data_IF_810611815214
#
_entry.id   IF_810611815214
#
_cell.length_a   1.000
_cell.length_b   1.000
_cell.length_c   1.000
_cell.angle_alpha   90.00
_cell.angle_beta   90.00
_cell.angle_gamma   90.00
#
_symmetry.space_group_name_H-M   'P 1'
#
loop_
_entity.id
_entity.type
_entity.pdbx_description
1 polymer ?
#
# COMPACT_ATOMS: atom_id res chain seq x y z
N UNK A 1 37.69 37.32 -1.93
CA UNK A 1 37.41 38.55 -2.88
C UNK A 1 36.72 38.07 -4.51
N UNK A 2 37.54 36.56 -4.77
CA UNK A 2 36.79 36.76 -5.90
C UNK A 2 35.69 35.25 -6.01
N UNK A 3 35.95 34.38 -4.84
CA UNK A 3 34.80 33.67 -4.48
C UNK A 3 33.64 34.31 -4.39
N UNK A 4 33.28 35.59 -3.72
CA UNK A 4 32.33 36.10 -3.18
C UNK A 4 31.49 36.82 -4.70
N UNK A 5 32.63 37.23 -4.98
CA UNK A 5 32.09 37.39 -6.66
C UNK A 5 31.62 36.41 -8.03
N UNK A 6 32.12 34.92 -7.58
CA UNK A 6 31.57 34.34 -8.02
C UNK A 6 30.32 33.24 -8.07
N UNK A 7 30.40 33.27 -6.67
CA UNK A 7 29.07 33.40 -5.96
C UNK A 7 27.86 33.92 -5.90
N UNK A 8 28.20 35.33 -6.37
CA UNK A 8 27.06 36.58 -6.59
C UNK A 8 27.09 36.20 -8.05
N UNK A 9 27.59 35.88 -8.55
CA UNK A 9 27.34 35.86 -10.54
C UNK A 9 26.71 34.53 -10.41
N UNK A 10 27.18 33.16 -10.04
CA UNK A 10 26.04 32.22 -9.93
C UNK A 10 25.15 32.59 -9.21
N UNK A 11 24.62 32.95 -8.34
CA UNK A 11 23.31 33.27 -7.86
C UNK A 11 23.08 34.40 -8.70
N UNK A 12 23.29 35.31 -9.14
CA UNK A 12 22.20 36.07 -10.31
C UNK A 12 22.11 35.59 -11.55
N UNK A 13 22.84 34.49 -11.87
CA UNK A 13 22.79 33.97 -13.30
C UNK A 13 22.05 32.43 -12.79
N UNK A 14 21.66 32.19 -11.78
CA UNK A 14 20.34 31.31 -11.55
C UNK A 14 19.81 31.86 -11.52
N UNK A 15 19.12 32.60 -10.41
CA UNK A 15 17.64 33.96 -10.60
C UNK A 15 17.51 34.39 -11.72
N UNK A 16 17.66 34.62 -12.62
CA UNK A 16 18.11 35.06 -14.17
C UNK A 16 17.61 34.01 -15.31
N UNK A 17 18.06 33.07 -14.80
CA UNK A 17 17.90 31.05 -15.74
C UNK A 17 16.36 31.01 -15.10
N UNK A 18 16.12 31.06 -13.73
CA UNK A 18 14.94 30.55 -13.16
C UNK A 18 13.58 31.85 -13.78
N UNK A 19 13.89 33.04 -13.69
CA UNK A 19 13.30 34.17 -14.28
C UNK A 19 12.51 33.94 -15.66
N UNK A 20 13.84 33.70 -16.59
CA UNK A 20 13.71 33.73 -17.69
C UNK A 20 12.85 32.43 -18.15
N UNK A 21 13.12 31.50 -17.28
CA UNK A 21 12.29 29.66 -17.46
C UNK A 21 10.75 30.07 -17.21
N UNK A 22 10.59 31.00 -15.69
CA UNK A 22 9.03 31.60 -15.79
C UNK A 22 8.49 32.39 -16.74
N UNK A 23 9.60 33.40 -17.39
CA UNK A 23 8.88 34.46 -18.22
C UNK A 23 8.75 33.64 -19.83
N UNK A 24 9.40 32.59 -19.73
CA UNK A 24 8.97 31.49 -20.86
C UNK A 24 8.07 30.46 -21.09
N UNK A 25 6.98 31.06 -19.85
CA UNK A 25 6.47 29.74 -19.93
C UNK A 25 6.13 28.33 -19.06
N UNK A 26 7.33 28.00 -18.82
CA UNK A 26 7.62 26.19 -18.82
C UNK A 26 7.48 26.26 -17.02
N UNK A 27 6.79 25.04 -17.10
CA UNK A 27 7.28 24.80 -15.44
C UNK A 27 8.11 24.45 -14.96
N UNK A 28 8.24 25.29 -13.89
CA UNK A 28 9.51 25.05 -13.11
C UNK A 28 8.95 24.60 -11.14
N UNK A 29 9.80 23.14 -10.90
CA UNK A 29 9.58 22.43 -9.92
C UNK A 29 9.69 23.82 -8.43
N UNK A 30 8.61 23.62 -7.58
CA UNK A 30 8.58 24.15 -6.68
C UNK A 30 8.41 23.55 -5.27
N UNK A 31 9.09 23.94 -4.12
CA UNK A 31 8.37 23.22 -2.96
C UNK A 31 8.22 24.46 -1.73
N UNK A 32 7.88 24.32 -0.72
CA UNK A 32 7.33 25.14 0.54
C UNK A 32 8.21 24.17 1.74
N UNK A 33 8.87 24.78 2.69
CA UNK A 33 8.86 23.41 3.72
C UNK A 33 8.98 24.77 4.70
N UNK A 34 8.53 24.30 5.86
CA UNK A 34 8.59 24.98 7.09
C UNK A 34 9.73 24.45 8.16
N UNK A 35 10.15 25.01 9.59
CA UNK A 35 10.46 24.38 10.61
C UNK A 35 10.45 24.92 11.73
N UNK A 36 9.43 24.36 12.44
CA UNK A 36 8.53 24.55 13.51
C UNK A 36 7.78 25.65 13.03
N UNK A 37 6.78 25.39 12.12
CA UNK A 37 6.24 26.85 11.29
C UNK A 37 6.55 27.94 10.42
N UNK A 38 8.35 28.36 10.75
CA UNK A 38 8.96 29.19 9.68
C UNK A 38 9.14 29.19 8.87
N UNK A 39 8.50 29.46 7.47
CA UNK A 39 9.22 29.57 6.27
C UNK A 39 9.93 29.41 5.65
N UNK A 40 11.19 28.43 5.43
CA UNK A 40 12.70 28.48 5.51
C UNK A 40 13.25 27.87 4.00
N UNK A 41 12.09 27.83 2.61
CA UNK A 41 11.94 27.43 1.17
C UNK A 41 12.68 28.31 0.59
N UNK A 42 12.70 29.87 1.04
CA UNK A 42 13.61 30.98 0.44
C UNK A 42 14.85 30.70 0.60
N UNK A 43 15.01 30.42 1.75
CA UNK A 43 16.77 30.01 2.39
C UNK A 43 17.56 29.13 1.79
N UNK A 44 16.70 28.04 1.84
CA UNK A 44 17.06 26.97 1.38
C UNK A 44 17.44 26.58 -0.22
N UNK A 45 16.32 27.05 -1.16
CA UNK A 45 16.44 27.14 -2.33
C UNK A 45 18.10 26.98 -2.88
N UNK A 46 18.90 28.44 -2.72
CA UNK A 46 20.11 28.26 -3.66
C UNK A 46 20.72 27.53 -3.04
N UNK A 47 20.40 26.39 -1.96
CA UNK A 47 21.34 25.81 -0.96
C UNK A 47 21.00 23.89 -1.66
N UNK A 48 19.93 24.03 -1.93
CA UNK A 48 19.38 22.95 -2.25
C UNK A 48 20.22 22.01 -3.06
N UNK A 49 20.72 20.46 -2.62
CA UNK A 49 21.23 19.83 -3.19
C UNK A 49 20.40 18.55 -3.96
N UNK A 50 19.80 18.51 -2.75
CA UNK A 50 18.67 16.53 -2.95
C UNK A 50 17.79 17.04 -1.81
N UNK A 51 16.45 16.91 -1.85
CA UNK A 51 15.58 16.82 -1.23
C UNK A 51 14.41 15.45 -1.56
N UNK A 52 14.34 14.18 -1.21
CA UNK A 52 13.89 12.77 -1.27
C UNK A 52 12.87 12.87 -0.22
N UNK A 53 11.48 12.11 -0.95
CA UNK A 53 10.53 12.15 0.03
C UNK A 53 9.95 10.59 -0.12
N UNK A 54 9.94 9.47 0.68
CA UNK A 54 9.42 8.26 0.21
C UNK A 54 8.50 8.08 1.05
N UNK A 55 7.27 8.34 0.51
CA UNK A 55 5.88 7.83 1.05
C UNK A 55 5.96 6.13 1.24
N UNK A 56 5.42 5.60 2.36
CA UNK A 56 6.04 4.61 2.20
C UNK A 56 4.36 3.79 2.46
N UNK A 57 4.34 2.54 1.70
CA UNK A 57 3.16 1.62 2.17
C UNK A 57 3.15 1.14 3.63
N UNK A 58 1.89 0.93 4.27
CA UNK A 58 1.56 0.18 5.51
C UNK A 58 2.21 1.07 6.65
N UNK A 59 2.88 0.49 7.49
CA UNK A 59 3.38 0.74 8.83
C UNK A 59 4.46 1.49 9.10
N UNK A 60 5.57 1.46 8.28
CA UNK A 60 6.35 2.05 7.55
C UNK A 60 6.42 3.50 7.87
N UNK A 61 7.39 4.69 8.45
CA UNK A 61 7.14 5.81 8.17
C UNK A 61 7.69 6.97 6.87
N UNK A 62 6.76 7.40 6.60
CA UNK A 62 7.23 8.18 5.76
C UNK A 62 9.29 8.68 5.96
N UNK A 63 9.78 8.81 4.97
CA UNK A 63 11.30 9.18 5.33
C UNK A 63 11.53 10.68 4.24
N UNK A 64 11.41 11.57 4.92
CA UNK A 64 12.09 13.00 4.17
C UNK A 64 13.30 13.02 4.12
N UNK A 65 14.43 13.22 3.73
CA UNK A 65 15.44 13.76 3.43
C UNK A 65 15.95 15.08 2.70
N UNK A 66 16.41 16.19 3.19
CA UNK A 66 17.18 17.37 2.38
C UNK A 66 18.60 17.42 3.43
N UNK A 67 18.93 17.63 1.85
CA UNK A 67 20.69 17.98 1.53
C UNK A 67 21.03 19.21 1.43
N UNK A 68 21.40 19.95 2.13
CA UNK A 68 22.06 21.45 1.56
C UNK A 68 23.58 21.61 1.63
N UNK A 69 24.11 22.34 0.72
CA UNK A 69 25.09 22.86 0.50
C UNK A 69 25.53 23.90 1.69
N UNK A 70 26.15 23.86 2.83
CA UNK A 70 26.69 25.00 3.92
C UNK A 70 28.10 25.07 3.50
N UNK A 71 27.97 25.26 1.83
CA UNK A 71 30.11 26.43 1.97
C UNK A 71 30.18 27.52 2.27
N UNK A 72 29.40 27.92 2.75
CA UNK A 72 29.58 29.66 4.09
C UNK A 72 29.65 29.48 5.44
N UNK A 73 29.14 28.10 5.94
CA UNK A 73 28.84 27.53 7.20
C UNK A 73 27.94 28.80 8.02
N UNK A 74 26.90 28.90 7.37
CA UNK A 74 26.31 29.86 8.00
C UNK A 74 24.86 29.22 8.36
N UNK A 75 24.07 28.09 7.87
CA UNK A 75 23.31 27.11 8.18
C UNK A 75 23.26 26.43 9.46
N UNK A 76 22.05 26.83 9.93
CA UNK A 76 21.98 26.52 11.62
C UNK A 76 21.51 24.82 11.66
N UNK A 77 21.56 24.30 11.86
CA UNK A 77 21.78 22.69 12.46
C UNK A 77 20.18 22.88 12.99
N UNK A 78 19.40 22.20 12.26
CA UNK A 78 18.06 22.03 13.51
C UNK A 78 17.78 20.83 14.64
N UNK A 79 17.88 21.48 15.62
CA UNK A 79 17.54 20.00 16.65
C UNK A 79 16.90 18.90 16.60
N UNK A 80 17.03 17.91 17.29
CA UNK A 80 16.69 17.02 16.96
C UNK A 80 14.91 16.91 17.39
N UNK A 81 14.21 16.54 16.67
CA UNK A 81 13.12 16.86 17.26
C UNK A 81 11.67 18.11 16.68
N UNK A 82 12.56 19.30 16.11
CA UNK A 82 12.15 20.01 15.06
C UNK A 82 11.06 19.45 14.17
N UNK A 83 9.74 20.24 13.70
CA UNK A 83 8.78 19.65 13.04
C UNK A 83 9.26 20.50 11.46
N UNK A 84 9.27 19.59 10.31
CA UNK A 84 9.15 19.89 8.67
C UNK A 84 7.90 19.82 8.41
N UNK A 85 7.25 20.97 7.93
CA UNK A 85 6.02 20.30 6.92
C UNK A 85 6.77 20.51 5.19
N UNK A 86 6.32 19.54 4.53
CA UNK A 86 6.57 19.86 3.32
C UNK A 86 5.38 20.21 2.59
N UNK A 87 5.64 20.81 1.48
CA UNK A 87 4.64 20.84 0.05
C UNK A 87 5.78 20.69 -1.28
N UNK A 88 4.88 20.02 -2.31
CA UNK A 88 5.86 19.97 -3.45
C UNK A 88 4.81 20.02 -4.70
N UNK A 89 5.58 20.29 -5.28
CA UNK A 89 4.48 20.83 -6.70
C UNK A 89 5.25 21.92 -8.60
N UNK A 90 4.66 22.14 -8.84
CA UNK A 90 5.12 22.80 -10.23
C UNK A 90 4.37 24.05 -10.20
N UNK A 91 5.55 25.24 -10.69
CA UNK A 91 4.74 26.72 -11.14
C UNK A 91 3.03 26.84 -11.49
N UNK A 92 3.01 25.93 -12.40
CA UNK A 92 2.31 25.80 -13.01
C UNK A 92 0.85 25.05 -12.60
N UNK A 93 0.67 23.89 -11.54
CA UNK A 93 0.40 23.03 -10.76
C UNK A 93 -0.16 23.35 -9.64
N UNK A 94 0.99 24.18 -9.06
CA UNK A 94 0.80 24.58 -7.16
C UNK A 94 1.39 23.31 -6.86
N UNK A 95 1.28 23.95 -5.54
CA UNK A 95 1.49 22.49 -4.05
C UNK A 95 0.72 21.97 -3.53
N UNK A 96 1.23 20.62 -3.24
CA UNK A 96 0.60 19.82 -2.63
C UNK A 96 1.56 19.37 -1.87
N UNK A 97 0.16 19.31 -0.34
CA UNK A 97 0.62 18.94 0.89
C UNK A 97 1.34 17.56 1.22
N UNK A 98 2.42 17.31 1.69
CA UNK A 98 3.39 16.23 2.16
C UNK A 98 2.99 15.55 3.26
N UNK A 99 2.66 16.59 4.51
CA UNK A 99 2.84 16.14 5.74
C UNK A 99 3.46 17.37 6.39
N UNK A 100 4.11 16.21 7.76
CA UNK A 100 4.68 16.63 8.62
C UNK A 100 5.87 15.58 9.02
N UNK A 101 6.74 16.03 9.37
CA UNK A 101 7.87 14.87 9.71
C UNK A 101 8.84 15.80 11.17
N UNK A 102 9.34 14.48 11.40
CA UNK A 102 10.00 15.11 13.04
C UNK A 102 11.75 14.51 12.80
N UNK A 103 12.47 15.38 13.18
CA UNK A 103 13.67 15.57 12.39
C UNK A 103 14.42 14.40 13.47
N UNK A 104 14.59 13.26 13.33
CA UNK A 104 15.32 12.24 13.61
C UNK A 104 16.92 11.72 13.75
N UNK A 105 17.57 12.37 12.82
CA UNK A 105 19.29 12.46 12.18
C UNK A 105 19.67 14.00 11.93
N UNK A 106 20.51 14.52 12.05
CA UNK A 106 21.44 15.94 11.26
C UNK A 106 23.01 15.42 11.45
N UNK A 107 23.61 15.32 10.34
CA UNK A 107 24.53 15.34 9.73
C UNK A 107 25.31 16.75 8.80
N UNK A 108 26.23 16.93 9.46
CA UNK A 108 27.07 18.07 8.94
C UNK A 108 28.76 17.45 8.78
N UNK A 109 28.47 17.48 7.09
CA UNK A 109 30.46 16.71 6.30
C UNK A 109 31.09 17.86 5.89
N UNK A 110 32.07 17.47 5.54
CA UNK A 110 32.71 18.36 5.02
C UNK A 110 34.25 18.19 4.83
N UNK A 111 35.34 18.32 3.48
CA UNK A 111 34.52 19.65 2.70
C UNK A 111 34.33 18.65 1.39
N UNK A 112 33.32 19.29 0.53
CA UNK A 112 32.94 20.71 0.75
C UNK A 112 31.80 20.22 1.78
N UNK A 113 31.24 21.28 2.42
CA UNK A 113 30.61 21.59 3.74
C UNK A 113 28.95 21.07 3.02
N UNK A 114 28.21 20.41 3.86
CA UNK A 114 26.94 19.88 3.48
C UNK A 114 26.52 19.58 4.53
N UNK A 115 25.30 20.04 4.92
CA UNK A 115 24.05 19.63 5.86
C UNK A 115 23.06 18.57 5.18
N UNK A 116 23.07 17.49 5.88
CA UNK A 116 21.80 16.61 5.72
C UNK A 116 20.90 16.67 6.77
N UNK A 117 20.10 16.55 6.62
CA UNK A 117 19.04 16.55 7.69
C UNK A 117 17.79 15.30 7.45
N UNK A 118 17.43 14.22 8.24
CA UNK A 118 16.82 13.03 7.62
C UNK A 118 15.38 13.20 8.87
N UNK A 119 14.49 13.02 8.52
CA UNK A 119 13.21 12.97 9.23
C UNK A 119 11.83 11.97 9.12
N UNK A 120 11.18 11.58 9.60
CA UNK A 120 10.12 10.64 9.36
C UNK A 120 8.83 11.26 9.79
N UNK A 121 8.06 11.17 9.22
CA UNK A 121 6.33 11.53 9.43
C UNK A 121 6.53 11.14 10.96
N UNK A 122 5.34 11.67 11.56
CA UNK A 122 4.80 12.21 13.05
C UNK A 122 3.82 11.68 13.27
N UNK A 123 3.62 10.86 12.29
CA UNK A 123 1.99 10.03 12.66
C UNK A 123 2.48 8.84 13.28
N UNK A 124 3.80 8.03 13.23
CA UNK A 124 4.21 6.83 13.62
C UNK A 124 4.56 7.40 15.20
N UNK A 125 3.69 7.59 16.45
CA UNK A 125 3.89 7.92 17.59
C UNK A 125 4.54 6.84 17.96
N UNK A 126 5.34 7.17 19.54
CA UNK A 126 6.45 6.34 20.25
C UNK A 126 5.38 5.09 20.90
N UNK A 127 4.34 5.70 21.13
CA UNK A 127 3.10 4.61 21.73
C UNK A 127 2.98 3.18 21.18
N UNK A 128 2.56 3.56 20.27
CA UNK A 128 3.03 2.11 18.96
C UNK A 128 3.81 0.96 19.06
N UNK A 129 4.69 1.66 19.22
CA UNK A 129 6.58 1.09 19.50
C UNK A 129 6.26 -0.13 21.19
N UNK A 130 5.56 0.32 21.98
CA UNK A 130 5.82 -0.30 23.03
C UNK A 130 5.35 -1.35 23.19
N UNK A 131 6.12 -2.40 23.78
CA UNK A 131 5.45 -3.90 23.71
C UNK A 131 4.20 -3.66 24.87
N UNK A 132 3.41 -5.10 24.67
CA UNK A 132 2.12 -5.15 25.42
C UNK A 132 1.74 -6.51 25.40
N UNK A 133 0.90 -7.13 26.68
CA UNK A 133 0.33 -8.00 26.78
C UNK A 133 -1.23 -7.89 27.08
N UNK A 134 -1.44 -8.15 25.65
CA UNK A 134 -3.20 -8.24 25.84
C UNK A 134 -3.81 -8.95 24.85
N UNK A 135 -5.04 -9.67 25.58
CA UNK A 135 -5.57 -10.87 24.73
C UNK A 135 -7.21 -10.59 24.29
N UNK A 136 -8.10 -10.93 23.30
CA UNK A 136 -8.76 -10.95 22.88
C UNK A 136 -9.86 -11.96 22.22
N UNK A 137 -11.02 -12.56 22.21
CA UNK A 137 -11.40 -14.16 22.35
C UNK A 137 -13.28 -13.39 21.72
N UNK A 138 -13.30 -14.08 21.00
CA UNK A 138 -14.78 -14.35 20.54
C UNK A 138 -15.79 -14.01 22.00
N UNK A 139 -16.97 -12.54 21.95
CA UNK A 139 -17.42 -12.27 20.70
C UNK A 139 -16.52 -11.02 20.40
N UNK A 140 -15.15 -10.75 20.06
CA UNK A 140 -14.62 -9.60 19.69
C UNK A 140 -14.09 -9.71 17.57
N UNK A 141 -14.39 -8.90 17.55
CA UNK A 141 -14.00 -8.67 15.80
C UNK A 141 -13.03 -7.71 16.08
N UNK A 142 -12.25 -8.13 14.22
CA UNK A 142 -11.08 -7.30 13.92
C UNK A 142 -11.05 -5.76 14.42
N UNK A 143 -12.68 -4.67 14.34
CA UNK A 143 -13.18 -3.57 14.48
C UNK A 143 -12.89 -3.17 15.79
N UNK A 144 -13.15 -4.25 16.56
CA UNK A 144 -12.63 -4.12 17.92
C UNK A 144 -11.56 -4.07 18.53
N UNK A 145 -10.55 -4.87 17.92
CA UNK A 145 -9.24 -5.11 18.26
C UNK A 145 -8.17 -3.26 17.80
N UNK A 146 -8.28 -2.97 16.52
CA UNK A 146 -8.08 -2.04 15.94
C UNK A 146 -8.66 -0.47 16.21
N UNK A 147 -9.65 -0.86 17.07
CA UNK A 147 -10.57 0.14 18.29
C UNK A 147 -9.68 0.44 19.22
N UNK A 148 -9.74 -1.09 20.38
CA UNK A 148 -8.91 -0.93 21.26
C UNK A 148 -7.31 -0.59 21.37
N UNK A 149 -6.89 -1.09 20.26
CA UNK A 149 -5.21 -0.41 19.83
C UNK A 149 -5.38 1.54 19.70
N UNK A 150 -6.36 1.72 18.82
CA UNK A 150 -6.27 3.28 18.45
C UNK A 150 -6.32 4.29 20.07
N UNK A 151 -7.44 3.41 20.82
CA UNK A 151 -8.21 4.04 21.55
C UNK A 151 -6.54 4.72 22.94
N UNK A 152 -5.73 2.98 22.65
CA UNK A 152 -4.52 3.22 23.53
C UNK A 152 -3.12 4.35 23.13
N UNK A 153 -3.43 4.65 21.82
CA UNK A 153 -2.69 5.59 21.19
C UNK A 153 -3.37 6.85 20.76
N UNK A 154 -3.91 7.43 21.61
CA UNK A 154 -4.53 8.58 20.68
C UNK A 154 -4.80 8.60 19.14
N UNK A 155 -5.20 7.94 18.63
CA UNK A 155 -5.72 7.95 16.82
C UNK A 155 -6.93 7.36 16.82
N UNK A 156 -7.50 8.06 15.98
CA UNK A 156 -9.24 7.33 15.30
C UNK A 156 -9.10 6.18 14.22
N UNK A 157 -9.68 5.82 14.61
CA UNK A 157 -9.93 4.13 13.79
C UNK A 157 -11.08 4.43 12.55
N UNK A 158 -9.83 4.55 11.61
CA UNK A 158 -10.55 3.86 10.24
C UNK A 158 -10.34 3.62 9.37
N UNK A 159 -11.24 2.29 9.33
CA UNK A 159 -11.64 0.70 8.85
C UNK A 159 -12.63 0.77 8.11
N UNK A 160 -12.22 0.02 6.55
CA UNK A 160 -12.65 -0.48 6.14
C UNK A 160 -13.98 -1.91 6.60
N UNK A 161 -15.55 -1.51 6.12
CA UNK A 161 -16.30 -2.15 6.90
C UNK A 161 -16.50 -3.42 6.53
N UNK A 162 -15.64 -4.28 5.46
CA UNK A 162 -15.43 -5.45 5.08
C UNK A 162 -14.44 -5.61 6.05
N UNK A 163 -13.47 -5.00 6.88
CA UNK A 163 -12.77 -5.80 7.81
C UNK A 163 -13.27 -5.61 9.28
N UNK A 164 -14.17 -4.50 8.98
CA UNK A 164 -14.20 -4.71 10.50
C UNK A 164 -15.04 -5.68 11.26
N UNK A 165 -16.23 -5.72 10.62
CA UNK A 165 -16.79 -7.31 10.99
C UNK A 165 -15.99 -8.19 11.23
N UNK A 166 -15.57 -8.74 10.65
CA UNK A 166 -14.48 -9.50 10.66
C UNK A 166 -14.34 -10.50 11.88
N UNK A 167 -14.48 -11.54 12.50
CA UNK A 167 -14.38 -12.33 13.81
C UNK A 167 -13.23 -12.32 14.20
N UNK A 168 -13.15 -12.50 15.50
CA UNK A 168 -11.42 -12.53 16.45
C UNK A 168 -11.87 -14.09 16.89
N UNK A 169 -11.84 -14.71 16.99
CA UNK A 169 -11.75 -16.40 17.53
C UNK A 169 -10.89 -16.37 19.55
N UNK A 170 -9.77 -15.98 18.86
CA UNK A 170 -8.82 -15.75 19.61
C UNK A 170 -7.39 -15.06 19.23
N UNK A 171 -7.02 -14.02 19.97
CA UNK A 171 -5.48 -13.12 19.62
C UNK A 171 -5.25 -12.74 20.70
N UNK A 172 -3.64 -13.03 20.60
CA UNK A 172 -2.76 -12.84 21.63
C UNK A 172 -1.80 -12.16 21.01
N UNK A 173 -1.41 -10.97 22.16
CA UNK A 173 -0.50 -9.61 21.69
C UNK A 173 0.63 -10.34 22.75
N UNK A 174 1.31 -11.25 22.92
CA UNK A 174 2.67 -11.81 24.15
C UNK A 174 3.98 -10.81 23.29
N UNK A 175 4.16 -10.20 24.87
CA UNK A 175 5.54 -9.11 24.56
C UNK A 175 5.68 -8.38 22.94
N UNK A 176 4.69 -8.16 22.64
CA UNK A 176 4.56 -6.83 20.62
C UNK A 176 4.17 -5.62 20.41
N UNK A 177 5.12 -5.19 20.32
CA UNK A 177 4.32 -3.68 19.75
C UNK A 177 3.02 -3.71 19.19
N UNK A 178 2.40 -2.79 19.33
CA UNK A 178 1.05 -2.46 18.88
C UNK A 178 1.15 -2.09 16.95
N UNK A 179 2.66 -1.92 16.55
CA UNK A 179 2.84 -1.72 15.29
C UNK A 179 2.86 -3.02 14.62
N UNK A 180 4.08 -3.73 15.15
CA UNK A 180 3.93 -5.25 15.15
C UNK A 180 2.93 -5.94 14.67
N UNK A 181 1.45 -6.10 15.80
CA UNK A 181 0.69 -6.59 15.51
C UNK A 181 -0.44 -5.84 14.46
N UNK A 182 -0.35 -4.84 14.30
CA UNK A 182 -1.33 -4.19 13.17
C UNK A 182 -0.72 -4.89 11.83
N UNK A 183 0.88 -5.11 11.84
CA UNK A 183 1.46 -5.54 10.50
C UNK A 183 1.03 -7.12 10.91
N UNK A 184 1.04 -7.82 11.54
CA UNK A 184 0.67 -8.88 11.69
C UNK A 184 -0.81 -9.40 11.27
N UNK A 185 -1.57 -8.02 11.65
CA UNK A 185 -2.87 -8.29 11.37
C UNK A 185 -3.33 -8.49 9.86
N UNK A 186 -2.41 -7.33 9.43
CA UNK A 186 -2.21 -6.78 7.61
C UNK A 186 -2.29 -7.85 6.97
N UNK A 187 -1.06 -9.03 7.13
CA UNK A 187 -0.72 -9.94 6.45
C UNK A 187 -1.77 -11.23 6.79
N UNK A 188 -2.32 -11.37 8.10
CA UNK A 188 -3.26 -12.24 8.13
C UNK A 188 -4.63 -11.72 7.71
N UNK A 189 -4.81 -10.98 7.11
CA UNK A 189 -6.15 -10.53 6.58
C UNK A 189 -6.27 -9.80 5.35
N UNK A 190 -4.67 -10.05 4.77
CA UNK A 190 -4.59 -9.37 3.43
C UNK A 190 -5.19 -7.96 3.39
N UNK A 191 -4.48 -7.06 4.53
CA UNK A 191 -4.82 -6.04 4.80
C UNK A 191 -3.81 -5.06 4.79
N UNK A 192 -3.87 -3.42 4.66
CA UNK A 192 -2.90 -2.86 4.76
C UNK A 192 -3.60 -1.50 6.42
N UNK A 193 -2.61 -2.38 6.93
CA UNK A 193 -2.77 -0.85 8.12
C UNK A 193 -1.96 0.16 7.64
N UNK A 194 -1.90 1.84 7.80
CA UNK A 194 -1.34 3.11 8.04
C UNK A 194 -1.43 3.92 9.22
N UNK A 195 -1.08 4.62 9.57
CA UNK A 195 -1.23 5.81 10.57
C UNK A 195 -1.06 7.26 9.63
N UNK A 196 -2.39 7.98 9.45
CA UNK A 196 -2.26 8.90 8.72
C UNK A 196 -3.11 10.42 9.10
N UNK A 197 -2.70 11.47 9.10
CA UNK A 197 -2.98 12.65 9.90
C UNK A 197 -4.33 12.20 11.57
N UNK A 198 -3.01 11.88 12.23
CA UNK A 198 -3.87 10.93 13.54
C UNK A 198 -4.98 9.80 13.52
N UNK A 199 -5.17 9.40 11.87
CA UNK A 199 -6.25 8.28 11.98
C UNK A 199 -5.39 7.31 12.01
N UNK A 200 -5.57 5.80 12.30
CA UNK A 200 -5.17 4.31 12.18
C UNK A 200 -6.20 3.92 10.98
N UNK A 201 -5.71 3.87 10.00
CA UNK A 201 -6.67 3.40 8.61
C UNK A 201 -6.36 2.11 8.52
N UNK A 202 -7.00 0.82 7.96
CA UNK A 202 -7.18 -0.26 7.81
C UNK A 202 -8.01 -0.68 6.75
N UNK A 203 -7.59 -0.81 5.45
CA UNK A 203 -7.79 -1.16 4.07
C UNK A 203 -7.67 -2.75 3.82
N UNK A 204 -8.33 -3.32 2.70
CA UNK A 204 -7.86 -4.19 1.86
C UNK A 204 -7.07 -4.38 0.79
N UNK A 205 -5.88 -5.24 0.97
CA UNK A 205 -4.70 -4.49 0.11
C UNK A 205 -5.13 -4.66 -1.44
N UNK A 206 -5.07 -3.82 -2.03
CA UNK A 206 -5.06 -3.94 -3.57
C UNK A 206 -6.36 -3.44 -4.03
N UNK A 207 -7.42 -3.08 -3.33
CA UNK A 207 -9.04 -3.03 -3.02
C UNK A 207 -9.31 -1.80 -3.87
N UNK A 208 -8.13 -1.03 -3.66
CA UNK A 208 -8.33 0.82 -4.35
C UNK A 208 -9.33 2.02 -3.77
N UNK A 209 -9.77 1.22 -3.01
CA UNK A 209 -10.73 2.11 -2.07
C UNK A 209 -10.44 2.72 -0.60
N UNK A 210 -11.02 3.80 -0.65
CA UNK A 210 -10.52 4.39 0.85
C UNK A 210 -11.53 3.77 1.51
N UNK A 211 -11.29 4.03 2.94
CA UNK A 211 -11.96 3.31 4.29
C UNK A 211 -13.23 3.22 4.39
N UNK A 212 -13.71 4.99 3.71
CA UNK A 212 -15.06 4.65 3.24
C UNK A 212 -16.00 3.99 2.20
N UNK A 213 -14.88 3.34 1.59
CA UNK A 213 -15.64 2.79 0.25
C UNK A 213 -15.69 3.51 -0.79
N UNK A 214 -15.06 4.75 -0.83
CA UNK A 214 -15.05 5.25 -2.11
C UNK A 214 -14.10 4.94 -2.98
N UNK A 215 -13.71 4.82 -4.21
CA UNK A 215 -13.00 4.50 -5.01
C UNK A 215 -11.83 5.63 -5.03
N UNK A 216 -10.87 4.97 -5.01
CA UNK A 216 -9.34 5.91 -4.73
C UNK A 216 -8.89 6.04 -6.45
N UNK A 217 -8.83 7.25 -6.78
CA UNK A 217 -8.27 7.64 -7.95
C UNK A 217 -7.60 6.11 -8.85
N UNK A 218 -7.83 6.08 -10.11
CA UNK A 218 -7.15 5.64 -11.16
C UNK A 218 -6.26 6.13 -11.41
N UNK A 219 -5.09 6.08 -11.97
CA UNK A 219 -4.27 6.60 -12.93
C UNK A 219 -4.02 5.73 -14.38
N UNK A 220 -3.57 6.70 -15.92
CA UNK A 220 -3.85 6.28 -16.80
C UNK A 220 -2.27 7.09 -16.97
N UNK A 221 -0.92 6.39 -16.94
CA UNK A 221 0.18 6.63 -17.08
C UNK A 221 0.79 6.16 -18.66
N UNK A 222 1.46 7.33 -19.46
CA UNK A 222 1.55 6.60 -20.90
C UNK A 222 3.27 6.74 -20.91
N UNK A 223 3.60 6.36 -22.15
CA UNK A 223 5.02 6.14 -22.37
C UNK A 223 5.73 7.25 -22.01
N UNK A 224 5.12 8.53 -22.71
CA UNK A 224 5.37 9.76 -22.38
C UNK A 224 5.67 10.18 -21.55
N UNK A 225 5.19 9.96 -20.08
CA UNK A 225 5.02 10.68 -18.90
C UNK A 225 6.25 9.84 -18.07
N UNK A 226 6.86 8.70 -18.50
CA UNK A 226 8.32 7.99 -18.35
C UNK A 226 9.41 7.99 -18.63
N UNK A 227 10.20 8.55 -17.92
CA UNK A 227 11.93 8.63 -18.13
C UNK A 227 12.66 7.10 -18.01
N UNK A 228 12.00 6.08 -17.33
CA UNK A 228 12.90 4.64 -17.07
C UNK A 228 11.43 4.12 -16.54
N UNK A 229 11.47 2.54 -17.08
CA UNK A 229 10.62 1.18 -16.75
C UNK A 229 11.90 0.45 -16.23
N UNK A 230 10.89 -0.18 -15.43
CA UNK A 230 12.05 -1.83 -15.35
C UNK A 230 10.74 -2.65 -14.80
N UNK A 231 10.53 -3.19 -15.87
CA UNK A 231 9.38 -4.70 -15.44
C UNK A 231 9.90 -6.09 -15.43
N UNK A 232 9.56 -6.60 -13.89
CA UNK A 232 10.30 -7.62 -13.45
C UNK A 232 9.28 -8.56 -13.64
N UNK A 233 9.07 -9.91 -14.09
CA UNK A 233 8.37 -11.03 -13.94
C UNK A 233 9.20 -12.26 -13.52
N UNK A 234 8.87 -12.57 -12.07
CA UNK A 234 9.76 -13.82 -11.89
C UNK A 234 9.18 -15.09 -11.42
N UNK A 235 9.42 -16.59 -11.85
CA UNK A 235 9.04 -17.67 -11.20
C UNK A 235 9.53 -17.96 -10.06
N UNK A 236 9.59 -17.35 -9.08
CA UNK A 236 11.30 -17.11 -8.07
C UNK A 236 10.17 -18.32 -6.59
N UNK A 237 8.93 -17.89 -6.79
CA UNK A 237 7.90 -18.08 -5.78
C UNK A 237 6.73 -18.98 -6.30
N UNK A 238 6.72 -19.62 -7.56
CA UNK A 238 5.72 -20.15 -8.20
C UNK A 238 5.51 -21.19 -7.29
N UNK A 239 4.71 -21.13 -5.82
CA UNK A 239 4.25 -21.95 -5.40
C UNK A 239 2.91 -22.40 -5.82
N UNK A 240 2.40 -23.62 -5.91
CA UNK A 240 1.05 -24.26 -6.35
C UNK A 240 0.11 -23.58 -5.39
N UNK A 241 0.28 -23.40 -3.89
CA UNK A 241 -0.55 -22.72 -2.96
C UNK A 241 0.38 -22.74 -1.98
N UNK A 242 -0.60 -22.03 -0.40
CA UNK A 242 -0.29 -21.40 0.37
C UNK A 242 -0.67 -23.00 1.64
N UNK A 243 -0.09 -23.08 2.53
CA UNK A 243 -0.68 -24.12 3.55
C UNK A 243 -0.65 -23.17 5.18
N UNK A 244 -1.27 -23.21 6.04
CA UNK A 244 -1.05 -22.96 7.18
C UNK A 244 -1.80 -24.35 8.22
N UNK A 245 -0.91 -24.23 9.04
CA UNK A 245 -1.50 -25.30 10.11
C UNK A 245 -2.97 -24.83 10.97
N UNK A 246 -3.56 -25.56 12.40
CA UNK A 246 -4.45 -25.20 12.91
C UNK A 246 -4.04 -26.72 13.74
N UNK A 247 -5.03 -26.45 14.92
CA UNK A 247 -4.75 -27.85 16.01
C UNK A 247 -6.37 -27.80 16.57
N UNK A 248 -6.89 -28.82 16.01
CA UNK A 248 -8.35 -29.20 16.16
C UNK A 248 -8.42 -29.36 17.78
N UNK A 249 -9.12 -29.21 18.63
CA UNK A 249 -9.52 -29.09 19.72
C UNK A 249 -10.21 -30.44 20.19
N UNK A 250 -11.07 -30.55 18.55
CA UNK A 250 -11.78 -32.02 19.18
C UNK A 250 -11.22 -33.19 18.68
N UNK A 251 -10.56 -33.35 17.88
CA UNK A 251 -9.38 -34.59 17.35
C UNK A 251 -8.61 -34.34 17.98
N UNK A 252 -7.65 -33.39 18.56
CA UNK A 252 -6.73 -33.28 19.28
C UNK A 252 -5.33 -33.35 18.38
N UNK A 253 -5.61 -32.82 17.17
CA UNK A 253 -4.62 -32.97 16.37
C UNK A 253 -4.21 -31.51 15.51
N UNK A 254 -2.88 -31.59 15.42
CA UNK A 254 -2.61 -30.72 14.44
C UNK A 254 -2.89 -31.02 12.58
N UNK A 255 -3.92 -29.82 12.01
CA UNK A 255 -4.71 -30.09 10.70
C UNK A 255 -4.08 -28.55 9.97
N UNK A 256 -4.32 -29.46 8.84
CA UNK A 256 -3.47 -27.99 7.69
C UNK A 256 -5.02 -27.66 7.04
N UNK A 257 -4.65 -26.12 6.59
CA UNK A 257 -5.86 -25.35 5.63
C UNK A 257 -5.05 -24.76 4.33
N UNK A 258 -5.23 -25.55 3.44
CA UNK A 258 -5.10 -25.13 2.47
C UNK A 258 -5.38 -23.69 1.40
N UNK A 259 -4.66 -22.69 0.72
CA UNK A 259 -5.00 -21.75 -0.66
C UNK A 259 -4.50 -22.26 -1.41
N UNK A 260 -5.41 -22.56 -2.47
CA UNK A 260 -4.22 -22.50 -4.35
C UNK A 260 -4.49 -23.86 -4.62
N UNK A 261 -4.32 -24.28 -5.01
CA UNK A 261 -4.04 -25.72 -5.14
C UNK A 261 -3.14 -26.48 -4.44
N UNK A 262 -3.87 -27.59 -4.01
CA UNK A 262 -2.83 -28.89 -3.61
C UNK A 262 -1.93 -29.35 -4.55
N UNK A 263 -0.57 -29.03 -4.79
CA UNK A 263 0.74 -29.24 -5.18
C UNK A 263 1.85 -29.66 -4.70
N UNK A 264 2.78 -30.05 -4.80
CA UNK A 264 3.83 -31.10 -4.24
C UNK A 264 4.65 -29.22 -3.58
N UNK A 265 4.82 -28.11 -4.51
CA UNK A 265 5.01 -26.93 -3.49
C UNK A 265 4.40 -26.20 -3.11
N UNK A 266 3.73 -26.40 -2.14
CA UNK A 266 3.10 -25.57 -0.81
C UNK A 266 4.18 -24.80 0.37
N UNK A 267 3.72 -23.23 -0.30
CA UNK A 267 4.44 -22.76 0.93
C UNK A 267 3.74 -22.61 2.40
N UNK A 268 5.05 -23.05 3.34
CA UNK A 268 4.09 -23.19 4.87
C UNK A 268 4.20 -21.80 5.89
N UNK A 269 2.99 -21.50 6.23
CA UNK A 269 3.16 -20.38 6.77
C UNK A 269 3.61 -21.27 8.29
N UNK A 270 4.43 -20.22 8.96
CA UNK A 270 5.24 -20.36 10.48
C UNK A 270 3.91 -20.83 10.93
N UNK A 271 3.26 -19.84 12.03
CA UNK A 271 2.05 -19.54 12.65
C UNK A 271 1.21 -21.19 12.48
N UNK A 272 0.78 -21.72 13.51
CA UNK A 272 -0.12 -22.55 13.63
C UNK A 272 -1.19 -21.87 14.29
N UNK A 273 -2.14 -21.65 14.02
CA UNK A 273 -3.46 -20.89 14.33
C UNK A 273 -4.37 -21.68 15.39
N UNK A 274 -5.13 -21.16 15.96
CA UNK A 274 -6.06 -21.05 17.09
C UNK A 274 -7.18 -22.50 16.47
N UNK A 275 -7.82 -22.29 15.09
CA UNK A 275 -9.05 -22.57 14.43
C UNK A 275 -8.94 -22.57 13.21
N UNK A 276 -9.21 -23.62 12.12
CA UNK A 276 -9.65 -24.07 10.63
C UNK A 276 -9.47 -22.80 9.88
N UNK A 277 -10.55 -21.72 10.70
CA UNK A 277 -10.82 -20.60 9.52
C UNK A 277 -9.86 -19.24 9.77
N UNK A 278 -9.29 -19.36 10.97
CA UNK A 278 -8.03 -18.17 10.95
C UNK A 278 -6.90 -18.86 9.97
N UNK A 279 -7.20 -20.26 10.17
CA UNK A 279 -5.48 -20.79 9.47
C UNK A 279 -5.78 -20.54 7.71
N UNK A 280 -7.12 -21.25 7.37
CA UNK A 280 -7.39 -20.59 6.02
C UNK A 280 -7.64 -19.43 5.73
N UNK A 281 -8.25 -18.37 6.14
CA UNK A 281 -7.73 -16.98 6.25
C UNK A 281 -6.20 -16.42 5.87
N UNK A 282 -5.31 -16.60 7.26
CA UNK A 282 -4.29 -16.57 6.31
C UNK A 282 -3.53 -17.03 5.18
N UNK A 283 -3.87 -18.28 5.04
CA UNK A 283 -3.24 -18.96 3.70
C UNK A 283 -3.89 -18.32 2.57
N UNK A 284 -5.08 -17.81 2.88
CA UNK A 284 -5.78 -16.88 1.50
C UNK A 284 -4.80 -15.39 1.22
N UNK A 285 -4.67 -14.86 2.36
CA UNK A 285 -3.81 -13.95 2.41
C UNK A 285 -2.67 -13.78 1.84
N UNK A 286 -2.20 -14.77 1.74
CA UNK A 286 -0.64 -15.11 2.20
C UNK A 286 -0.46 -15.37 -0.30
N UNK A 287 -1.36 -16.28 -0.02
CA UNK A 287 -1.88 -16.46 -1.54
C UNK A 287 -1.82 -15.23 -2.35
N UNK A 288 -2.75 -14.53 -1.94
CA UNK A 288 -3.42 -13.02 -2.32
C UNK A 288 -1.80 -12.15 -2.81
N UNK A 289 -1.05 -12.19 -2.08
CA UNK A 289 0.29 -11.34 -2.18
C UNK A 289 1.05 -12.20 -2.90
N UNK A 290 1.11 -13.53 -2.79
CA UNK A 290 2.18 -14.01 -4.02
C UNK A 290 1.91 -13.71 -5.34
N UNK A 291 0.61 -13.80 -5.78
CA UNK A 291 -0.19 -13.62 -7.41
C UNK A 291 0.03 -12.19 -7.31
N UNK A 292 -0.03 -11.63 -6.65
CA UNK A 292 0.09 -10.13 -6.67
C UNK A 292 2.03 -9.47 -6.60
N UNK A 293 2.59 -10.13 -6.37
CA UNK A 293 3.85 -10.05 -6.49
C UNK A 293 4.01 -11.09 -7.81
N UNK A 294 4.18 -11.66 -8.42
CA UNK A 294 4.21 -12.14 -9.51
C UNK A 294 4.86 -11.51 -10.39
N UNK A 295 4.26 -10.14 -10.76
CA UNK A 295 4.94 -8.85 -11.69
C UNK A 295 5.37 -8.15 -10.85
N UNK A 296 5.87 -7.55 -10.84
CA UNK A 296 6.59 -5.55 -10.57
C UNK A 296 6.87 -5.02 -11.19
N UNK A 297 7.03 -3.84 -11.72
CA UNK A 297 6.91 -2.44 -11.95
C UNK A 297 7.95 -1.54 -11.44
N UNK A 298 8.86 -0.81 -11.75
CA UNK A 298 9.33 0.33 -11.26
C UNK A 298 9.09 1.56 -12.49
N UNK A 299 8.82 2.20 -11.98
CA UNK A 299 8.35 3.76 -13.22
C UNK A 299 8.64 4.72 -12.50
N UNK A 300 9.58 5.49 -13.11
CA UNK A 300 10.32 6.95 -13.14
C UNK A 300 9.37 7.74 -14.03
N UNK A 301 8.74 8.72 -13.63
CA UNK A 301 7.87 9.64 -14.04
C UNK A 301 8.96 11.11 -14.40
N UNK A 302 9.46 11.44 -15.50
CA UNK A 302 10.31 12.26 -16.21
C UNK A 302 10.14 13.90 -15.15
N UNK A 303 8.36 14.57 -15.29
CA UNK A 303 7.75 15.03 -14.45
C UNK A 303 6.92 14.69 -13.34
N UNK A 304 7.65 15.21 -12.19
CA UNK A 304 7.36 14.20 -11.03
C UNK A 304 5.77 14.94 -10.25
N UNK A 305 4.96 14.23 -9.57
CA UNK A 305 3.46 14.10 -9.56
C UNK A 305 3.57 13.69 -7.84
N UNK A 306 3.57 15.05 -7.43
CA UNK A 306 3.41 14.97 -6.15
C UNK A 306 1.90 14.73 -5.17
N UNK A 307 1.08 14.77 -6.45
CA UNK A 307 -0.68 13.87 -6.23
C UNK A 307 -0.67 12.15 -5.79
N UNK A 308 0.41 12.14 -6.51
CA UNK A 308 0.24 10.36 -6.39
C UNK A 308 1.03 9.82 -5.04
N UNK A 309 0.17 8.53 -4.63
CA UNK A 309 0.41 8.35 -2.99
C UNK A 309 0.52 6.89 -3.26
N UNK A 310 0.58 5.75 -2.13
CA UNK A 310 0.38 5.01 -2.18
C UNK A 310 -0.91 4.04 -2.38
N UNK A 311 -1.18 3.18 -2.75
CA UNK A 311 -1.99 2.29 -3.01
C UNK A 311 -3.37 2.55 -4.04
N UNK A 312 -2.63 3.51 -4.66
CA UNK A 312 -3.14 4.03 -6.12
C UNK A 312 -3.46 2.87 -7.28
N UNK A 313 -4.82 3.04 -8.07
CA UNK A 313 -4.15 1.98 -9.22
C UNK A 313 -3.92 2.80 -10.69
N UNK A 314 -3.27 1.69 -11.35
CA UNK A 314 -2.59 2.38 -12.58
C UNK A 314 -2.60 1.44 -13.67
N UNK A 315 -2.87 2.37 -15.03
CA UNK A 315 -2.94 1.16 -16.37
C UNK A 315 -1.89 2.14 -17.03
N UNK A 316 -1.04 1.45 -17.50
CA UNK A 316 0.20 1.53 -18.33
C UNK A 316 -0.28 2.04 -19.94
N UNK A 317 0.10 2.58 -20.76
CA UNK A 317 -0.28 2.75 -22.25
C UNK A 317 0.68 3.24 -22.93
N UNK A 318 1.35 2.52 -24.07
CA UNK A 318 2.19 2.27 -24.97
C UNK A 318 3.60 2.04 -24.57
N UNK A 319 3.72 1.58 -23.46
CA UNK A 319 5.32 0.95 -23.23
C UNK A 319 5.11 -0.75 -23.59
N UNK A 320 4.19 -1.49 -23.83
CA UNK A 320 4.75 -2.97 -24.37
C UNK A 320 3.18 -3.65 -23.95
N UNK A 321 2.61 -4.63 -25.20
CA UNK A 321 1.05 -4.95 -25.07
C UNK A 321 0.68 -5.93 -23.01
N UNK A 322 2.12 -6.69 -23.12
CA UNK A 322 1.78 -7.25 -22.01
C UNK A 322 2.24 -6.58 -20.44
N UNK A 323 2.63 -5.52 -20.88
CA UNK A 323 2.37 -4.65 -19.68
C UNK A 323 1.46 -3.65 -19.68
N UNK A 324 0.73 -2.79 -20.51
CA UNK A 324 -0.49 -2.61 -21.04
C UNK A 324 -2.04 -3.28 -20.34
N UNK A 325 -1.84 -4.55 -20.71
CA UNK A 325 -2.42 -4.92 -20.14
C UNK A 325 -3.01 -5.62 -18.64
N UNK A 326 -1.81 -5.00 -18.04
CA UNK A 326 -1.96 -5.52 -16.57
C UNK A 326 -2.32 -4.41 -15.82
N UNK A 327 -3.07 -4.40 -15.04
CA UNK A 327 -3.73 -3.61 -13.33
C UNK A 327 -2.58 -3.59 -12.68
N UNK A 328 -2.09 -2.67 -12.53
CA UNK A 328 -1.03 -2.04 -11.66
C UNK A 328 -1.36 -1.86 -10.23
N UNK A 329 -0.91 -1.70 -9.26
CA UNK A 329 -1.37 -1.56 -7.99
C UNK A 329 0.14 -0.58 -7.17
N UNK A 330 -0.19 0.62 -6.10
CA UNK A 330 0.81 1.39 -6.40
C UNK A 330 1.41 0.65 -4.55
N UNK A 331 2.80 0.48 -4.86
CA UNK A 331 3.30 0.33 -3.38
C UNK A 331 3.98 1.64 -2.59
N UNK A 332 5.26 1.69 -2.77
CA UNK A 332 6.04 2.78 -2.76
C UNK A 332 5.97 4.34 -3.38
N UNK A 333 5.39 5.16 -3.13
CA UNK A 333 5.98 6.86 -3.58
C UNK A 333 6.92 7.04 -3.33
N UNK A 334 8.34 7.42 -4.71
CA UNK A 334 9.60 8.41 -3.35
C UNK A 334 9.22 9.56 -4.67
N UNK A 335 9.60 10.93 -4.40
CA UNK A 335 9.59 11.98 -5.06
C UNK A 335 10.92 12.67 -4.84
N UNK A 336 11.71 12.97 -5.48
CA UNK A 336 13.15 13.64 -5.42
C UNK A 336 12.55 14.39 -6.18
N UNK A 337 13.64 15.89 -5.42
CA UNK A 337 13.82 16.86 -6.25
C UNK A 337 15.63 17.23 -5.89
N UNK A 338 16.11 17.26 -7.20
CA UNK A 338 17.49 18.34 -7.11
C UNK A 338 17.70 19.03 -8.00
N UNK A 339 18.85 19.85 -8.02
CA UNK A 339 18.95 20.36 -8.58
C UNK A 339 19.77 20.38 -10.24
N UNK A 340 20.30 19.40 -10.37
CA UNK A 340 20.53 18.35 -11.67
C UNK A 340 19.22 17.62 -12.32
N UNK A 341 18.43 16.90 -11.87
CA UNK A 341 17.49 16.07 -11.91
C UNK A 341 16.18 16.71 -12.17
N UNK A 342 16.00 18.12 -11.77
CA UNK A 342 14.76 18.60 -10.95
C UNK A 342 13.80 17.96 -10.67
N UNK A 343 12.80 17.60 -10.59
CA UNK A 343 11.72 17.29 -9.76
C UNK A 343 10.84 16.06 -10.98
N UNK A 344 10.88 14.63 -10.12
CA UNK A 344 10.70 13.54 -10.69
C UNK A 344 10.08 12.93 -9.27
N UNK A 345 8.88 11.43 -10.19
CA UNK A 345 8.17 10.80 -9.50
C UNK A 345 8.88 9.20 -9.30
N UNK A 346 8.98 8.33 -8.74
CA UNK A 346 9.59 7.00 -9.05
C UNK A 346 8.52 6.15 -8.40
N UNK A 347 7.35 5.30 -8.88
CA UNK A 347 6.83 4.22 -8.51
C UNK A 347 7.12 3.04 -8.40
N UNK A 348 7.16 2.25 -7.42
CA UNK A 348 6.78 0.60 -6.88
C UNK A 348 5.65 0.00 -7.40
N UNK A 349 5.39 -0.89 -8.58
CA UNK A 349 3.76 -0.93 -8.77
C UNK A 349 3.94 -2.76 -8.71
N UNK A 350 2.68 -3.41 -8.13
CA UNK A 350 2.56 -4.57 -8.13
C UNK A 350 1.57 -4.98 -9.06
N UNK A 351 1.13 -6.31 -9.82
CA UNK A 351 0.08 -6.72 -10.32
C UNK A 351 -1.23 -6.46 -9.47
N UNK A 352 -2.48 -5.79 -10.24
CA UNK A 352 -3.36 -6.19 -9.33
C UNK A 352 -3.76 -7.71 -9.99
N UNK A 353 -4.29 -8.24 -8.70
CA UNK A 353 -5.24 -9.37 -8.73
C UNK A 353 -6.26 -8.97 -9.46
N UNK A 354 -6.99 -9.36 -10.63
CA UNK A 354 -7.94 -9.85 -10.73
C UNK A 354 -9.39 -10.07 -9.98
N UNK A 355 -10.35 -9.49 -9.62
CA UNK A 355 -11.53 -9.11 -8.80
C UNK A 355 -12.21 -10.89 -8.55
N UNK A 356 -12.10 -11.34 -9.49
CA UNK A 356 -12.05 -12.89 -9.72
C UNK A 356 -10.91 -13.71 -8.84
N UNK A 357 -10.30 -13.28 -9.14
CA UNK A 357 -8.97 -14.12 -8.04
C UNK A 357 -8.97 -13.96 -6.77
N UNK A 358 -9.56 -12.59 -6.49
CA UNK A 358 -9.02 -12.51 -4.76
C UNK A 358 -10.03 -13.64 -4.32
N UNK A 359 -9.81 -14.59 -3.53
CA UNK A 359 -10.25 -15.35 -2.51
C UNK A 359 -11.14 -14.44 -1.23
N UNK A 360 -12.42 -13.81 -0.99
CA UNK A 360 -12.90 -13.07 -0.46
C UNK A 360 -12.98 -14.10 0.97
N UNK A 361 -12.27 -13.52 1.88
CA UNK A 361 -11.96 -13.78 3.05
C UNK A 361 -13.34 -13.54 4.04
N UNK A 362 -14.18 -12.82 3.48
CA UNK A 362 -15.61 -12.63 4.39
C UNK A 362 -16.54 -14.14 3.60
N UNK A 363 -16.20 -15.01 2.55
CA UNK A 363 -17.03 -15.85 2.30
C UNK A 363 -16.79 -17.21 3.11
N UNK A 364 -16.14 -16.89 4.05
CA UNK A 364 -15.83 -18.47 4.99
C UNK A 364 -16.67 -18.40 6.13
N UNK A 365 -17.66 -17.78 6.54
CA UNK A 365 -18.55 -17.85 7.57
C UNK A 365 -19.28 -18.70 6.73
N UNK A 366 -19.19 -19.67 7.13
CA UNK A 366 -20.09 -21.32 7.26
C UNK A 366 -21.97 -20.72 7.13
N UNK A 367 -21.99 -19.80 6.21
CA UNK A 367 -23.61 -19.77 5.73
C UNK A 367 -23.98 -20.98 5.55
N UNK A 368 -25.16 -21.05 6.13
CA UNK A 368 -25.83 -22.42 6.13
C UNK A 368 -26.58 -22.60 4.73
N UNK A 369 -25.77 -22.52 3.29
CA UNK A 369 -26.11 -21.70 2.13
C UNK A 369 -26.83 -23.37 1.61
N UNK A 370 -27.98 -23.37 1.43
CA UNK A 370 -29.00 -24.69 1.08
C UNK A 370 -28.48 -25.25 -0.27
N UNK A 371 -27.89 -24.18 -1.28
CA UNK A 371 -27.77 -24.51 -2.83
C UNK A 371 -26.77 -23.45 -3.30
N UNK A 372 -26.66 -23.61 -5.04
CA UNK A 372 -26.02 -22.30 -5.15
C UNK A 372 -26.53 -22.56 -6.81
N UNK A 373 -25.90 -21.19 -7.32
CA UNK A 373 -26.65 -20.70 -8.34
C UNK A 373 -25.76 -19.61 -9.22
N UNK A 374 -25.28 -20.20 -10.56
CA UNK A 374 -24.41 -19.27 -11.24
C UNK A 374 -25.21 -18.49 -12.57
N UNK A 375 -24.74 -17.93 -13.01
CA UNK A 375 -25.25 -17.32 -13.63
C UNK A 375 -24.79 -17.16 -15.85
N UNK A 376 -25.43 -17.76 -16.52
CA UNK A 376 -24.69 -17.78 -18.18
C UNK A 376 -25.56 -17.46 -19.24
N UNK A 377 -24.83 -16.60 -19.73
CA UNK A 377 -25.61 -15.91 -21.05
C UNK A 377 -25.68 -17.12 -22.40
N UNK A 378 -26.92 -16.89 -22.66
CA UNK A 378 -26.98 -17.79 -23.71
C UNK A 378 -26.34 -17.52 -25.04
N UNK A 379 -25.55 -17.81 -25.57
CA UNK A 379 -25.18 -17.89 -27.15
C UNK A 379 -26.01 -17.49 -28.26
N UNK A 380 -27.35 -18.04 -28.46
CA UNK A 380 -28.21 -18.19 -28.84
C UNK A 380 -29.58 -16.88 -28.73
N UNK A 381 -29.64 -16.21 -27.53
CA UNK A 381 -31.34 -15.70 -26.96
C UNK A 381 -30.14 -14.34 -27.00
N UNK A 382 -28.84 -14.03 -26.54
CA UNK A 382 -28.24 -13.40 -26.06
C UNK A 382 -28.76 -13.33 -24.40
N UNK A 383 -29.51 -13.86 -23.72
CA UNK A 383 -30.38 -13.72 -22.27
C UNK A 383 -29.61 -14.19 -21.07
N UNK A 384 -29.94 -13.61 -20.21
CA UNK A 384 -29.23 -14.41 -18.99
C UNK A 384 -29.84 -15.68 -18.61
N UNK A 385 -29.23 -16.93 -18.29
CA UNK A 385 -29.85 -17.63 -17.62
C UNK A 385 -29.10 -18.29 -16.80
N UNK A 386 -29.69 -19.27 -15.94
CA UNK A 386 -29.28 -19.93 -14.61
C UNK A 386 -28.67 -21.57 -15.03
N UNK A 387 -27.91 -21.66 -13.77
CA UNK A 387 -27.48 -22.89 -13.41
C UNK A 387 -28.04 -23.06 -11.70
N UNK A 388 -28.30 -23.88 -11.42
CA UNK A 388 -28.79 -24.44 -10.08
C UNK A 388 -27.65 -25.44 -9.55
N UNK A 389 -28.21 -25.97 -8.12
CA UNK A 389 -27.07 -27.22 -7.14
C UNK A 389 -28.22 -27.05 -5.70
N UNK A 390 -28.73 -27.69 -5.14
CA UNK A 390 -29.26 -28.11 -3.74
C UNK A 390 -30.24 -27.31 -3.85
N UNK A 391 -30.51 -27.08 -2.59
CA UNK A 391 -31.94 -26.23 -2.53
C UNK A 391 -31.65 -24.87 -2.68
N UNK A 392 -33.16 -24.44 -3.44
CA UNK A 392 -32.72 -22.71 -3.60
C UNK A 392 -33.13 -21.92 -2.63
N UNK A 393 -33.68 -22.53 -1.35
CA UNK A 393 -34.35 -21.30 -0.34
C UNK A 393 -32.92 -20.52 -0.14
N UNK A 394 -32.19 -20.77 -0.06
CA UNK A 394 -30.65 -19.90 0.48
C UNK A 394 -29.22 -19.99 -0.44
N UNK A 395 -29.42 -19.86 -1.83
CA UNK A 395 -28.48 -20.31 -2.49
C UNK A 395 -27.27 -19.52 -2.61
N UNK A 396 -26.32 -19.59 -2.70
CA UNK A 396 -25.16 -19.26 -2.57
C UNK A 396 -24.93 -18.45 -4.08
N UNK A 397 -24.51 -17.52 -4.54
CA UNK A 397 -24.71 -17.25 -5.99
C UNK A 397 -23.28 -16.83 -6.28
N UNK A 398 -23.15 -17.31 -7.27
CA UNK A 398 -21.59 -17.40 -7.70
C UNK A 398 -21.77 -16.36 -8.74
N UNK A 399 -20.77 -15.25 -8.24
CA UNK A 399 -20.40 -13.89 -8.68
C UNK A 399 -20.56 -13.60 -10.75
N UNK A 400 -19.89 -14.77 -11.17
CA UNK A 400 -19.39 -14.67 -12.51
C UNK A 400 -20.85 -14.63 -13.52
N UNK A 401 -21.20 -14.16 -14.64
CA UNK A 401 -21.59 -14.66 -15.63
C UNK A 401 -20.64 -15.39 -16.59
N UNK A 402 -21.14 -16.74 -16.78
CA UNK A 402 -20.03 -17.71 -17.40
C UNK A 402 -21.11 -17.40 -19.10
N UNK A 403 -19.31 -17.86 -20.10
CA UNK A 403 -19.81 -17.71 -21.42
C UNK A 403 -20.76 -18.42 -22.26
N UNK A 404 -21.08 -19.94 -20.88
CA UNK A 404 -21.85 -21.08 -21.63
C UNK A 404 -22.57 -21.86 -20.75
N UNK A 405 -23.43 -22.63 -20.76
CA UNK A 405 -24.24 -23.51 -19.68
C UNK A 405 -23.17 -24.66 -19.47
N UNK A 406 -22.51 -24.84 -20.03
CA UNK A 406 -21.35 -26.15 -19.71
C UNK A 406 -20.48 -25.40 -18.80
N UNK A 407 -20.17 -24.53 -19.15
CA UNK A 407 -18.91 -23.66 -17.95
C UNK A 407 -19.54 -23.72 -16.54
N UNK A 408 -20.62 -22.91 -16.76
CA UNK A 408 -21.44 -22.53 -15.46
C UNK A 408 -21.58 -23.98 -14.46
N UNK A 409 -22.50 -24.87 -15.48
CA UNK A 409 -22.52 -26.07 -14.62
C UNK A 409 -21.52 -26.47 -13.59
N UNK A 410 -20.15 -26.56 -14.60
CA UNK A 410 -18.91 -26.84 -14.03
C UNK A 410 -18.48 -26.67 -12.81
N UNK A 411 -18.54 -25.14 -12.78
CA UNK A 411 -18.39 -24.18 -11.88
C UNK A 411 -19.38 -24.80 -10.33
N UNK A 412 -21.14 -24.45 -10.87
CA UNK A 412 -22.20 -25.04 -9.78
C UNK A 412 -21.50 -26.59 -8.82
N UNK A 413 -21.30 -27.74 -9.70
CA UNK A 413 -21.27 -29.03 -9.22
C UNK A 413 -19.93 -28.52 -8.96
N UNK A 414 -19.02 -28.01 -8.95
CA UNK A 414 -17.46 -27.78 -8.34
C UNK A 414 -17.37 -27.57 -7.15
N UNK A 415 -18.34 -26.44 -6.72
CA UNK A 415 -18.64 -25.60 -5.75
C UNK A 415 -19.72 -26.06 -4.89
N UNK A 416 -20.86 -26.97 -5.47
CA UNK A 416 -21.76 -27.68 -4.79
C UNK A 416 -21.04 -28.85 -3.97
N UNK A 417 -20.26 -29.47 -4.80
CA UNK A 417 -19.34 -30.20 -4.34
C UNK A 417 -18.22 -30.34 -3.10
N UNK A 418 -17.76 -29.20 -2.94
CA UNK A 418 -16.90 -28.22 -2.25
C UNK A 418 -17.48 -28.04 -0.84
N UNK A 419 -19.16 -27.54 -0.75
CA UNK A 419 -20.27 -27.16 0.22
C UNK A 419 -20.49 -28.58 1.27
N UNK A 420 -20.67 -29.85 0.02
CA UNK A 420 -20.89 -31.13 0.90
C UNK A 420 -19.97 -31.58 1.46
N UNK A 421 -18.87 -31.42 1.25
CA UNK A 421 -17.17 -31.80 1.83
C UNK A 421 -17.34 -31.71 3.31
N UNK A 422 -17.68 -29.63 3.36
CA UNK A 422 -17.55 -29.20 4.44
C UNK A 422 -18.74 -29.38 5.15
N UNK A 423 -19.70 -29.71 5.01
CA UNK A 423 -21.26 -30.11 5.97
C UNK A 423 -21.41 -31.52 6.12
N UNK A 424 -19.75 -32.71 6.00
CA UNK A 424 -19.73 -33.99 6.73
C UNK A 424 -18.36 -33.69 7.49
#
# INVERSE_FOLDING_TARGET
MIDAALARVTGYLTSAVDQLQRDAGYPVPVFRLTVDGNDIAQLISPRLIALDLTDNRGLEADQLSVTLSDHDGLLAIPPRGAVLHLWLGWSDSGLVDKGTYIVDETEHNGAPDVLSIRARSADLRKGLKVKRERSWSNPKTLGDVLTDITLGNNLKPVLAPALAGLPILQLDQANESDANLLTRLGEDFDAVATVKAGCLLCLPAGGGKTASGLGLPHITLTRQDGDQHRYLQADRDSYDGVRAYFYDVNSAKKQEAIAGAKGDNLKDLRHTYSDRQSALRAARAEWNRLQRGSATLSYVLARGRADLIPELTYTLQGVKTEIDAIIWYGGNVQHSLSADGGYITSLELESKLPEDLVSDLADDTGGDYTGIIAYYRDGKSGTEKTVTAGDQSKPRRLRYLYSTKASAKRAVDREWGRMQKINR
#
